data_IF_313920728534
#
_entry.id   IF_313920728534
#
_cell.length_a   1.000
_cell.length_b   1.000
_cell.length_c   1.000
_cell.angle_alpha   90.00
_cell.angle_beta   90.00
_cell.angle_gamma   90.00
#
_symmetry.space_group_name_H-M   'P 1'
#
loop_
_entity.id
_entity.type
_entity.pdbx_description
1 polymer ?
#
# COMPACT_ATOMS: atom_id res chain seq x y z
N UNK A 1 38.93 12.32 -21.24
CA UNK A 1 38.78 13.37 -20.96
C UNK A 1 36.95 13.90 -21.36
N UNK A 2 36.14 12.67 -20.97
CA UNK A 2 34.92 12.58 -21.63
C UNK A 2 33.78 11.70 -20.43
N UNK A 3 34.77 11.29 -19.28
CA UNK A 3 33.58 10.92 -18.30
C UNK A 3 33.87 11.31 -16.72
N UNK A 4 34.67 13.08 -16.73
CA UNK A 4 34.21 13.81 -15.44
C UNK A 4 32.77 14.87 -15.70
N UNK A 5 32.69 14.66 -16.65
CA UNK A 5 31.40 15.65 -16.97
C UNK A 5 29.88 15.54 -16.33
N UNK A 6 29.46 13.68 -16.47
CA UNK A 6 28.95 13.10 -15.91
C UNK A 6 28.36 13.14 -14.10
N UNK A 7 29.42 13.02 -13.86
CA UNK A 7 29.58 13.10 -11.93
C UNK A 7 28.94 14.46 -11.48
N UNK A 8 29.41 15.48 -12.29
CA UNK A 8 29.15 17.09 -11.88
C UNK A 8 27.90 17.38 -11.73
N UNK A 9 27.04 16.72 -13.00
CA UNK A 9 25.27 17.04 -12.94
C UNK A 9 24.68 16.22 -11.91
N UNK A 10 25.06 15.06 -11.40
CA UNK A 10 24.53 14.28 -10.23
C UNK A 10 24.62 15.08 -9.14
N UNK A 11 25.69 15.57 -8.61
CA UNK A 11 25.67 16.46 -7.89
C UNK A 11 25.40 17.87 -7.31
N UNK A 12 24.80 18.62 -8.52
CA UNK A 12 23.63 19.42 -8.24
C UNK A 12 22.89 19.82 -7.71
N UNK A 13 22.38 18.61 -7.82
CA UNK A 13 20.86 18.13 -7.33
C UNK A 13 20.80 18.34 -5.86
N UNK A 14 21.54 18.20 -4.84
CA UNK A 14 21.77 18.04 -3.38
C UNK A 14 21.59 19.60 -2.95
N UNK A 15 21.44 20.64 -3.26
CA UNK A 15 21.51 22.12 -2.47
C UNK A 15 21.15 22.95 -3.56
N UNK A 16 19.64 22.83 -2.86
CA UNK A 16 18.58 24.42 -2.97
C UNK A 16 18.10 23.93 -1.46
N UNK A 17 18.39 23.91 -0.21
CA UNK A 17 17.68 24.10 0.75
C UNK A 17 17.93 25.27 1.24
N UNK A 18 16.61 26.42 0.80
CA UNK A 18 16.30 27.50 1.87
C UNK A 18 14.62 27.54 1.28
N UNK A 19 14.03 27.06 1.81
CA UNK A 19 12.08 27.21 1.83
C UNK A 19 11.85 25.73 1.79
N UNK A 20 11.95 24.78 2.01
CA UNK A 20 11.26 23.48 1.66
C UNK A 20 10.47 23.08 0.29
N UNK A 21 11.21 23.70 -0.91
CA UNK A 21 10.52 23.31 -1.96
C UNK A 21 11.44 22.66 -2.58
N UNK A 22 10.67 21.03 -2.48
CA UNK A 22 11.33 19.81 -3.68
C UNK A 22 11.18 20.55 -4.84
N UNK A 23 12.43 20.57 -5.47
CA UNK A 23 12.11 20.48 -7.12
C UNK A 23 11.84 19.43 -7.57
N UNK A 24 10.61 18.94 -7.28
CA UNK A 24 10.23 17.81 -8.53
C UNK A 24 9.97 18.93 -9.87
N UNK A 25 10.20 17.90 -11.16
CA UNK A 25 10.09 18.70 -12.02
C UNK A 25 8.46 19.16 -12.49
N UNK A 26 7.28 18.36 -11.67
CA UNK A 26 5.85 19.18 -11.60
C UNK A 26 5.47 19.88 -10.18
N UNK A 27 4.31 20.69 -10.38
CA UNK A 27 4.16 21.43 -9.27
C UNK A 27 2.81 20.23 -8.32
N UNK A 28 3.21 19.43 -8.29
CA UNK A 28 2.24 18.27 -7.69
C UNK A 28 2.99 17.20 -7.01
N UNK A 29 3.31 16.82 -6.24
CA UNK A 29 3.99 15.45 -5.24
C UNK A 29 3.24 14.61 -4.20
N UNK A 30 3.39 13.80 -4.11
CA UNK A 30 3.07 12.56 -3.03
C UNK A 30 4.38 13.26 -2.11
N UNK A 31 4.07 13.65 -0.76
CA UNK A 31 5.05 13.69 0.04
C UNK A 31 5.16 12.47 1.00
N UNK A 32 5.93 11.83 1.54
CA UNK A 32 6.33 10.56 1.76
C UNK A 32 7.21 10.72 2.90
N UNK A 33 6.52 10.84 4.62
CA UNK A 33 7.81 10.58 5.83
C UNK A 33 7.96 9.41 6.30
N UNK A 34 9.24 9.24 5.89
CA UNK A 34 10.16 7.49 6.35
C UNK A 34 10.09 7.93 8.11
N UNK A 35 9.97 8.98 8.32
CA UNK A 35 10.46 9.23 10.24
C UNK A 35 8.84 8.44 10.35
N UNK A 36 7.79 9.04 9.72
CA UNK A 36 6.42 8.64 10.48
C UNK A 36 6.20 7.17 10.32
N UNK A 37 7.06 6.54 9.16
CA UNK A 37 7.13 5.07 9.20
C UNK A 37 7.88 4.45 9.84
N UNK A 38 9.09 4.80 10.48
CA UNK A 38 9.73 4.46 11.34
C UNK A 38 9.00 4.03 12.64
N UNK A 39 8.15 5.43 12.70
CA UNK A 39 7.44 5.45 14.21
C UNK A 39 6.28 4.59 14.34
N UNK A 40 5.65 4.02 13.01
CA UNK A 40 4.51 3.64 12.49
C UNK A 40 5.22 1.90 13.08
N UNK A 41 6.34 1.22 11.99
CA UNK A 41 6.89 -0.30 12.45
C UNK A 41 7.23 0.18 13.92
N UNK A 42 7.80 0.71 14.83
CA UNK A 42 7.76 0.55 16.09
C UNK A 42 6.98 0.16 16.76
N UNK A 43 5.58 0.87 16.64
CA UNK A 43 4.60 0.86 17.39
C UNK A 43 3.29 -0.42 17.10
N UNK A 44 3.81 -0.91 15.92
CA UNK A 44 3.24 -2.22 15.50
C UNK A 44 3.98 -3.52 16.05
N UNK A 45 5.11 -3.18 16.24
CA UNK A 45 6.18 -4.57 16.76
C UNK A 45 5.86 -4.45 18.41
N UNK A 46 5.64 -3.31 18.92
CA UNK A 46 5.28 -3.57 20.15
C UNK A 46 4.05 -4.01 20.32
N UNK A 47 2.57 -4.66 19.76
CA UNK A 47 1.81 -5.14 19.40
C UNK A 47 2.16 -6.96 19.17
N UNK A 48 2.93 -7.10 18.51
CA UNK A 48 3.26 -8.68 18.20
C UNK A 48 4.07 -9.12 19.52
N UNK A 49 3.09 -10.21 19.57
CA UNK A 49 3.49 -11.75 20.13
C UNK A 49 3.91 -12.55 19.92
N UNK A 50 4.75 -13.58 20.97
CA UNK A 50 4.92 -14.91 21.00
C UNK A 50 6.42 -14.72 19.83
N UNK A 51 6.93 -13.86 19.49
CA UNK A 51 8.16 -13.19 18.80
C UNK A 51 7.91 -13.94 17.43
N UNK A 52 6.73 -13.89 16.73
CA UNK A 52 6.06 -14.18 15.31
C UNK A 52 7.05 -12.98 14.93
N UNK A 53 7.82 -13.55 13.48
CA UNK A 53 7.93 -12.69 12.84
C UNK A 53 6.92 -11.51 11.86
N UNK A 54 7.62 -10.93 11.41
CA UNK A 54 6.82 -9.53 10.57
C UNK A 54 7.04 -9.80 9.51
N UNK A 55 6.21 -9.69 8.77
CA UNK A 55 6.21 -9.37 6.98
C UNK A 55 5.78 -7.87 6.94
N UNK A 56 6.01 -6.94 6.08
CA UNK A 56 5.77 -5.90 5.46
C UNK A 56 5.21 -5.82 4.55
N UNK A 57 3.84 -5.77 3.69
CA UNK A 57 3.10 -5.96 2.68
C UNK A 57 3.53 -4.96 1.94
N UNK A 58 4.24 -4.62 1.13
CA UNK A 58 3.89 -3.54 0.12
C UNK A 58 3.80 -3.89 -1.74
N UNK A 59 2.59 -4.58 -1.49
CA UNK A 59 1.99 -4.19 -2.83
C UNK A 59 1.56 -3.17 -3.35
N UNK A 60 0.74 -3.13 -4.37
CA UNK A 60 0.72 -1.99 -5.25
C UNK A 60 1.25 -0.56 -4.91
N UNK A 61 2.49 -0.92 -5.27
CA UNK A 61 3.51 0.00 -4.99
C UNK A 61 3.51 0.26 -4.11
N UNK A 62 3.81 -0.47 -2.76
CA UNK A 62 3.19 0.26 -1.54
C UNK A 62 2.21 1.18 -1.20
N UNK A 63 0.87 0.43 -1.54
CA UNK A 63 0.04 1.01 -1.15
C UNK A 63 -0.32 2.20 -2.04
N UNK A 64 0.96 2.93 -3.27
CA UNK A 64 1.00 3.74 -3.79
C UNK A 64 1.94 4.93 -3.17
N UNK A 65 2.63 4.75 -2.11
CA UNK A 65 3.91 5.11 -1.38
C UNK A 65 5.33 4.64 -2.24
N UNK A 66 5.51 4.28 -2.62
CA UNK A 66 6.40 3.99 -3.35
C UNK A 66 7.64 2.35 -2.55
N UNK A 67 7.10 1.57 -3.21
CA UNK A 67 7.63 0.05 -2.98
C UNK A 67 9.20 -0.13 -2.48
N UNK A 68 9.86 0.60 -3.23
CA UNK A 68 11.79 0.28 -2.66
C UNK A 68 12.04 1.22 -1.51
N UNK A 69 10.95 2.62 -1.20
CA UNK A 69 11.64 3.35 -0.36
C UNK A 69 10.92 2.64 1.33
N UNK A 70 10.07 2.69 0.82
CA UNK A 70 9.10 1.60 2.09
C UNK A 70 9.88 0.63 2.26
N UNK A 71 9.90 -0.56 1.50
CA UNK A 71 10.66 -1.61 1.61
C UNK A 71 11.92 -1.98 2.78
N UNK A 72 12.79 -0.77 1.80
CA UNK A 72 13.98 -0.49 2.69
C UNK A 72 14.06 -0.26 4.05
N UNK A 73 13.39 1.02 4.39
CA UNK A 73 12.84 1.11 5.91
C UNK A 73 12.58 0.50 6.82
N UNK A 74 11.36 -0.90 5.84
CA UNK A 74 10.61 -2.22 6.52
C UNK A 74 11.85 -2.97 7.23
N UNK A 75 12.81 -3.29 6.12
CA UNK A 75 14.06 -3.76 6.17
C UNK A 75 15.57 -3.46 6.89
N UNK A 76 15.17 -2.46 7.12
CA UNK A 76 15.82 -1.43 7.94
C UNK A 76 15.88 -0.97 9.97
N UNK A 77 14.71 -1.67 9.94
CA UNK A 77 13.42 -1.73 10.46
C UNK A 77 12.85 -3.24 11.42
N UNK A 78 13.82 -4.56 10.46
CA UNK A 78 14.02 -5.50 10.98
C UNK A 78 12.78 -6.50 10.20
N UNK A 79 12.33 -6.19 9.51
CA UNK A 79 11.28 -7.11 8.44
C UNK A 79 11.75 -8.09 8.19
N UNK A 80 11.29 -9.58 8.46
CA UNK A 80 11.39 -10.76 8.09
C UNK A 80 11.42 -11.03 6.53
N UNK A 81 10.59 -10.65 6.71
CA UNK A 81 9.63 -10.89 5.07
C UNK A 81 8.78 -9.77 4.40
N UNK A 82 9.14 -9.92 3.38
CA UNK A 82 8.18 -9.13 1.92
C UNK A 82 6.84 -9.31 2.05
N UNK A 83 5.82 -8.77 1.51
CA UNK A 83 5.03 -9.52 0.70
C UNK A 83 3.99 -8.58 -0.23
N UNK A 84 3.91 -9.27 -1.42
CA UNK A 84 3.56 -8.33 -2.85
C UNK A 84 2.42 -9.11 -3.57
N UNK A 85 1.64 -8.41 -4.16
CA UNK A 85 0.51 -9.53 -4.75
C UNK A 85 0.64 -9.75 -6.14
N UNK A 86 2.06 -9.59 -6.85
CA UNK A 86 1.96 -9.98 -8.15
C UNK A 86 3.48 -9.78 -8.55
N UNK A 87 3.92 -11.15 -9.41
CA UNK A 87 4.96 -11.14 -9.41
C UNK A 87 6.09 -10.27 -10.15
N UNK A 88 5.78 -8.88 -10.95
CA UNK A 88 6.50 -8.12 -11.33
C UNK A 88 7.16 -7.49 -10.19
N UNK A 89 6.54 -6.77 -9.11
CA UNK A 89 6.51 -6.52 -8.16
C UNK A 89 7.76 -6.88 -7.22
N UNK A 90 7.68 -8.32 -7.18
CA UNK A 90 8.42 -9.16 -6.50
C UNK A 90 9.87 -8.88 -7.24
N UNK A 91 10.01 -9.25 -8.65
CA UNK A 91 10.80 -8.83 -8.85
C UNK A 91 11.76 -7.43 -9.32
N UNK A 92 10.91 -6.41 -8.79
CA UNK A 92 11.15 -5.23 -8.91
C UNK A 92 12.12 -5.08 -7.98
N UNK A 93 11.65 -5.36 -6.97
CA UNK A 93 12.58 -5.42 -5.46
C UNK A 93 13.71 -6.41 -5.34
N UNK A 94 13.92 -7.55 -6.30
CA UNK A 94 15.02 -8.04 -5.91
C UNK A 94 16.26 -7.22 -7.13
N UNK A 95 15.47 -6.45 -8.17
CA UNK A 95 16.38 -5.68 -9.20
C UNK A 95 16.70 -4.25 -8.31
N UNK A 96 15.85 -3.81 -7.57
CA UNK A 96 16.50 -3.09 -6.35
C UNK A 96 17.45 -3.31 -4.60
N UNK A 97 17.92 -4.61 -5.26
CA UNK A 97 18.37 -4.90 -4.19
C UNK A 97 18.16 -6.15 -3.27
N UNK A 98 17.30 -6.27 -3.08
CA UNK A 98 16.36 -6.69 -1.32
C UNK A 98 17.20 -8.02 -1.50
N UNK A 99 17.31 -9.00 -0.52
CA UNK A 99 17.33 -10.13 -0.36
C UNK A 99 16.39 -10.96 0.68
N UNK A 100 16.07 -10.52 1.41
CA UNK A 100 14.94 -10.44 2.37
C UNK A 100 14.08 -11.23 1.87
N UNK A 101 13.11 -12.71 1.97
CA UNK A 101 12.18 -13.40 1.62
C UNK A 101 11.03 -11.95 1.30
N UNK A 102 10.85 -12.74 0.19
CA UNK A 102 9.56 -12.03 -0.44
C UNK A 102 8.37 -12.87 -0.80
N UNK A 103 7.10 -12.67 -0.44
CA UNK A 103 6.32 -13.25 -0.70
C UNK A 103 5.14 -13.06 -1.04
N UNK A 104 4.78 -13.82 -2.69
CA UNK A 104 3.66 -13.16 -3.11
C UNK A 104 2.41 -13.98 -2.96
N UNK A 105 1.24 -12.75 -2.41
CA UNK A 105 -0.24 -13.39 -1.67
C UNK A 105 -0.98 -13.88 -2.47
N UNK A 106 -0.47 -13.22 -3.97
CA UNK A 106 -1.41 -13.87 -5.60
C UNK A 106 -1.22 -14.65 -5.85
N UNK A 107 -2.20 -15.22 -7.04
CA UNK A 107 -1.96 -16.05 -7.85
C UNK A 107 -0.35 -15.36 -9.47
N UNK A 108 0.11 -16.56 -9.15
CA UNK A 108 1.43 -16.00 -10.56
C UNK A 108 0.59 -17.30 -11.45
N UNK A 109 0.60 -16.76 -12.53
CA UNK A 109 0.11 -17.71 -13.84
C UNK A 109 1.75 -18.79 -13.76
N UNK A 110 1.56 -20.10 -14.44
CA UNK A 110 2.51 -21.06 -14.54
C UNK A 110 3.27 -20.83 -15.69
N UNK A 111 3.05 -19.52 -16.80
CA UNK A 111 4.47 -19.51 -17.28
C UNK A 111 5.52 -18.35 -16.89
N UNK A 112 5.03 -18.29 -15.65
CA UNK A 112 6.02 -17.41 -14.79
C UNK A 112 6.71 -17.98 -13.69
N UNK A 113 6.56 -19.09 -13.96
CA UNK A 113 7.20 -20.37 -12.93
C UNK A 113 8.64 -20.15 -13.20
N UNK A 114 9.21 -20.23 -14.05
CA UNK A 114 10.72 -20.02 -14.22
C UNK A 114 11.05 -18.66 -13.62
N UNK A 115 10.70 -17.55 -13.85
CA UNK A 115 11.23 -16.23 -12.97
C UNK A 115 11.13 -16.41 -11.35
N UNK A 116 9.82 -17.18 -10.85
CA UNK A 116 9.58 -17.69 -9.39
C UNK A 116 11.04 -18.00 -8.60
N UNK A 117 11.35 -19.47 -9.54
CA UNK A 117 12.02 -19.71 -8.85
C UNK A 117 13.44 -19.25 -9.30
N UNK A 118 14.12 -18.26 -10.58
CA UNK A 118 15.08 -17.70 -10.73
C UNK A 118 15.53 -16.62 -9.69
N UNK A 119 14.43 -15.99 -9.27
CA UNK A 119 14.55 -14.77 -8.55
C UNK A 119 14.35 -14.70 -7.33
N UNK A 120 14.27 -16.41 -6.58
CA UNK A 120 14.31 -17.16 -5.49
C UNK A 120 12.67 -16.40 -4.57
N UNK A 121 11.73 -16.12 -5.44
CA UNK A 121 10.30 -15.57 -4.94
C UNK A 121 9.59 -16.61 -4.23
N UNK A 122 9.20 -16.66 -2.88
CA UNK A 122 8.39 -17.36 -2.08
C UNK A 122 6.81 -17.01 -2.59
N UNK A 123 6.10 -18.63 -3.34
CA UNK A 123 4.94 -17.83 -4.25
C UNK A 123 3.79 -18.61 -2.90
N UNK A 124 2.45 -17.96 -2.90
CA UNK A 124 1.07 -18.49 -2.64
C UNK A 124 0.87 -19.72 -3.45
N UNK A 125 0.27 -20.71 -2.52
CA UNK A 125 0.02 -21.93 -3.16
C UNK A 125 -1.38 -22.54 -3.07
N UNK A 126 -1.91 -23.24 -3.76
CA UNK A 126 -3.24 -23.33 -2.94
C UNK A 126 -4.10 -24.59 -4.63
N UNK A 127 -3.27 -25.00 -5.43
CA UNK A 127 -3.38 -25.79 -6.45
C UNK A 127 -2.26 -26.99 -6.78
N UNK A 128 -2.75 -28.09 -6.74
CA UNK A 128 -1.31 -29.48 -7.57
C UNK A 128 -0.74 -28.70 -8.75
N UNK A 129 -2.00 -27.72 -9.81
CA UNK A 129 -1.44 -27.51 -10.88
C UNK A 129 -0.18 -26.46 -10.97
N UNK A 130 -0.47 -25.43 -10.22
CA UNK A 130 1.01 -24.53 -10.25
C UNK A 130 1.65 -24.89 -9.48
N UNK A 131 2.17 -25.89 -8.32
CA UNK A 131 2.85 -26.54 -7.56
C UNK A 131 4.20 -27.47 -8.61
N UNK A 132 3.01 -28.36 -9.22
CA UNK A 132 4.08 -28.99 -10.30
C UNK A 132 4.22 -28.02 -11.00
N UNK A 133 4.05 -26.94 -11.75
CA UNK A 133 4.84 -26.28 -12.71
C UNK A 133 6.09 -25.65 -11.60
N UNK A 134 5.85 -25.06 -10.37
CA UNK A 134 7.02 -24.51 -9.57
C UNK A 134 8.06 -25.46 -9.78
N UNK A 135 7.38 -26.92 -9.14
CA UNK A 135 8.14 -28.14 -9.06
C UNK A 135 9.46 -28.41 -10.36
N UNK A 136 8.43 -28.40 -11.58
CA UNK A 136 9.39 -28.41 -12.55
C UNK A 136 10.71 -27.85 -12.88
N UNK A 137 10.34 -26.29 -12.84
CA UNK A 137 11.27 -25.49 -12.80
C UNK A 137 12.01 -24.95 -11.61
N UNK A 138 11.70 -25.47 -10.78
CA UNK A 138 12.92 -25.61 -9.24
C UNK A 138 14.22 -26.93 -9.77
N UNK A 139 13.99 -28.08 -10.15
CA UNK A 139 14.49 -29.11 -10.39
C UNK A 139 15.25 -28.89 -11.82
N UNK A 140 14.20 -27.84 -13.19
CA UNK A 140 15.27 -27.75 -14.21
C UNK A 140 16.29 -26.87 -13.72
N UNK A 141 16.46 -25.97 -13.28
CA UNK A 141 17.27 -25.21 -12.45
C UNK A 141 18.24 -25.29 -11.40
N UNK A 142 17.72 -26.83 -10.74
CA UNK A 142 18.82 -26.91 -9.61
C UNK A 142 18.64 -26.66 -8.60
N UNK A 143 17.13 -25.71 -7.94
CA UNK A 143 17.13 -25.01 -7.04
C UNK A 143 15.78 -25.73 -6.11
N UNK A 144 15.63 -24.96 -5.04
CA UNK A 144 14.20 -25.03 -4.23
C UNK A 144 13.49 -24.05 -3.96
N UNK A 145 12.47 -24.14 -4.70
CA UNK A 145 11.29 -23.01 -4.56
C UNK A 145 11.05 -23.13 -3.30
N UNK A 146 10.50 -22.29 -2.36
CA UNK A 146 9.98 -21.84 -1.44
C UNK A 146 8.24 -21.91 -1.73
N UNK A 147 7.23 -22.46 -0.74
CA UNK A 147 5.70 -22.20 -1.21
C UNK A 147 5.06 -21.75 0.05
N UNK A 148 4.14 -21.17 0.00
CA UNK A 148 3.14 -21.00 1.28
C UNK A 148 2.00 -21.72 0.99
N UNK A 149 1.45 -22.35 1.74
CA UNK A 149 0.08 -23.13 1.19
C UNK A 149 -1.49 -22.32 1.34
N UNK A 150 -2.44 -21.78 1.08
CA UNK A 150 -3.21 -20.75 1.23
C UNK A 150 -4.64 -21.98 1.51
N UNK A 151 -4.83 -21.30 2.78
CA UNK A 151 -6.39 -22.03 3.35
C UNK A 151 -7.33 -20.98 3.41
N UNK A 152 -8.39 -21.64 2.84
CA UNK A 152 -9.74 -20.44 2.42
C UNK A 152 -10.71 -20.66 4.12
N UNK A 153 -10.57 -20.23 5.10
CA UNK A 153 -11.36 -20.06 6.69
C UNK A 153 -12.58 -19.33 6.64
N UNK A 154 -13.03 -18.90 5.13
CA UNK A 154 -13.90 -18.13 4.70
C UNK A 154 -14.47 -16.34 4.05
N UNK A 155 -12.99 -15.76 3.75
CA UNK A 155 -12.67 -14.89 2.93
C UNK A 155 -12.97 -15.51 1.84
N UNK A 156 -13.25 -16.81 1.01
CA UNK A 156 -13.84 -17.04 -0.32
C UNK A 156 -13.24 -16.50 -1.50
N UNK A 157 -12.06 -16.03 -1.59
CA UNK A 157 -11.15 -15.71 -2.82
C UNK A 157 -10.11 -16.37 -3.48
N UNK A 158 -9.07 -16.98 -2.12
CA UNK A 158 -8.42 -18.41 -2.73
C UNK A 158 -8.09 -19.39 -1.30
N UNK A 159 -7.51 -20.62 -1.61
CA UNK A 159 -6.82 -21.43 -0.62
C UNK A 159 -8.35 -22.39 -0.63
N UNK A 160 -7.20 -23.55 -0.06
CA UNK A 160 -8.38 -25.03 -0.03
C UNK A 160 -9.29 -24.89 1.15
N UNK A 161 -9.90 -25.68 1.31
CA UNK A 161 -11.02 -25.92 2.39
C UNK A 161 -10.13 -26.22 4.00
N UNK A 162 -10.04 -26.36 5.08
CA UNK A 162 -9.52 -26.60 5.95
C UNK A 162 -9.51 -28.11 5.96
N UNK A 163 -10.50 -29.01 5.45
CA UNK A 163 -10.79 -30.24 5.80
C UNK A 163 -9.53 -31.01 4.47
N UNK A 164 -9.72 -30.16 3.61
CA UNK A 164 -8.55 -30.39 2.64
C UNK A 164 -6.84 -29.78 2.58
N UNK A 165 -6.63 -28.99 3.98
CA UNK A 165 -5.55 -28.68 3.87
C UNK A 165 -4.50 -30.14 4.49
N UNK A 166 -4.38 -31.22 4.91
CA UNK A 166 -3.95 -32.28 5.06
C UNK A 166 -3.29 -32.78 3.53
N UNK A 167 -4.45 -33.45 2.67
CA UNK A 167 -3.85 -34.10 1.97
C UNK A 167 -3.15 -33.11 0.65
N UNK A 168 -3.62 -31.92 0.78
CA UNK A 168 -2.88 -30.75 -0.50
C UNK A 168 -1.02 -30.66 0.50
N UNK A 169 -0.96 -30.70 1.40
CA UNK A 169 0.29 -30.15 2.08
C UNK A 169 1.05 -31.56 2.13
N UNK A 170 0.36 -32.74 2.20
CA UNK A 170 1.21 -34.28 2.08
C UNK A 170 1.58 -34.37 0.31
N UNK A 171 0.80 -33.74 -0.50
CA UNK A 171 1.16 -33.95 -1.75
C UNK A 171 2.42 -32.97 -1.94
N UNK A 172 2.45 -31.65 -1.42
CA UNK A 172 3.65 -30.42 -1.63
C UNK A 172 4.55 -30.86 -1.24
N UNK A 173 4.60 -31.46 -0.22
CA UNK A 173 5.88 -31.89 0.97
C UNK A 173 6.87 -32.87 -0.13
N UNK A 174 5.93 -33.75 -0.84
CA UNK A 174 6.60 -34.89 -1.51
C UNK A 174 6.99 -34.62 -2.74
N UNK A 175 6.59 -33.11 -3.29
CA UNK A 175 7.27 -32.88 -4.87
C UNK A 175 8.89 -32.66 -4.62
N UNK A 176 9.04 -32.87 -5.88
CA UNK A 176 10.63 -32.58 -5.93
C UNK A 176 11.29 -31.02 -6.19
N UNK A 177 12.15 -30.47 -5.75
CA UNK A 177 12.25 -29.01 -5.27
C UNK A 177 11.67 -28.33 -4.92
N UNK A 178 10.39 -28.78 -3.95
CA UNK A 178 9.41 -27.90 -3.41
C UNK A 178 10.25 -27.79 -2.30
N UNK A 179 9.86 -26.71 -0.95
CA UNK A 179 9.89 -26.52 0.51
C UNK A 179 8.49 -25.64 0.65
N UNK A 180 7.81 -26.58 1.14
CA UNK A 180 6.61 -26.24 1.93
C UNK A 180 6.58 -25.32 3.32
N UNK A 181 7.72 -24.31 2.88
CA UNK A 181 8.20 -23.56 4.06
C UNK A 181 6.79 -22.70 5.07
N UNK A 182 5.33 -22.45 4.63
CA UNK A 182 4.28 -22.08 5.16
C UNK A 182 3.06 -22.12 4.81
N UNK A 183 2.06 -21.98 5.73
CA UNK A 183 0.94 -21.98 5.44
C UNK A 183 0.27 -20.66 5.92
N UNK A 184 -0.92 -20.07 5.07
CA UNK A 184 -1.43 -19.20 5.79
C UNK A 184 -2.92 -18.61 5.21
N UNK A 185 -3.62 -18.08 5.96
CA UNK A 185 -5.47 -17.81 5.43
C UNK A 185 -5.33 -15.80 5.85
N UNK A 186 -6.44 -15.28 5.25
CA UNK A 186 -7.08 -14.29 5.79
C UNK A 186 -8.02 -14.03 6.40
N UNK A 187 -7.93 -12.96 7.54
CA UNK A 187 -9.31 -12.58 7.80
C UNK A 187 -10.06 -11.69 6.58
N UNK A 188 -11.50 -12.20 6.63
CA UNK A 188 -12.13 -11.39 5.97
C UNK A 188 -12.82 -10.05 7.02
N UNK A 189 -13.05 -9.80 8.28
CA UNK A 189 -13.81 -9.31 8.56
C UNK A 189 -13.32 -9.13 10.52
N UNK A 190 -11.38 -9.22 11.17
CA UNK A 190 -10.87 -8.94 11.80
C UNK A 190 -11.03 -7.27 12.12
N UNK A 191 -11.34 -6.40 11.03
CA UNK A 191 -11.79 -5.28 11.44
C UNK A 191 -13.25 -4.42 11.98
N UNK A 192 -14.34 -5.54 12.14
CA UNK A 192 -15.49 -5.05 12.64
C UNK A 192 -15.42 -5.45 13.77
N UNK A 193 -16.03 -4.51 14.91
CA UNK A 193 -16.10 -4.49 15.99
C UNK A 193 -16.61 -5.77 16.73
N UNK A 194 -17.58 -6.88 16.00
CA UNK A 194 -17.64 -7.76 16.42
C UNK A 194 -16.92 -9.07 15.12
N UNK A 195 -16.27 -9.73 16.69
CA UNK A 195 -15.11 -10.48 15.94
C UNK A 195 -15.54 -12.15 15.64
N UNK A 196 -16.81 -12.36 15.42
CA UNK A 196 -17.53 -13.41 15.90
C UNK A 196 -16.75 -14.20 14.72
N UNK A 197 -17.12 -13.71 13.37
CA UNK A 197 -16.98 -14.43 12.14
C UNK A 197 -15.48 -14.19 12.14
N UNK A 198 -14.30 -13.77 12.83
CA UNK A 198 -13.35 -13.46 12.61
C UNK A 198 -12.75 -15.16 13.84
N UNK A 199 -13.38 -15.13 14.32
CA UNK A 199 -12.91 -16.32 15.70
C UNK A 199 -13.81 -17.38 14.88
N UNK A 200 -14.37 -17.40 14.19
CA UNK A 200 -14.71 -18.57 12.92
C UNK A 200 -13.89 -19.35 12.66
N UNK A 201 -13.15 -17.86 11.48
CA UNK A 201 -12.37 -18.48 10.62
C UNK A 201 -10.51 -18.40 11.47
N UNK A 202 -10.49 -18.28 12.47
CA UNK A 202 -9.43 -18.67 13.14
C UNK A 202 -9.43 -19.79 13.32
N UNK A 203 -10.39 -20.30 14.41
CA UNK A 203 -10.81 -22.08 14.62
C UNK A 203 -10.56 -23.12 13.61
N UNK A 204 -10.75 -22.45 12.04
CA UNK A 204 -11.11 -23.26 11.04
C UNK A 204 -9.84 -23.07 10.48
N UNK A 205 -8.59 -21.77 10.57
CA UNK A 205 -7.62 -21.90 10.61
C UNK A 205 -6.62 -23.17 11.28
N UNK A 206 -6.83 -23.06 12.61
CA UNK A 206 -6.21 -24.07 13.36
C UNK A 206 -6.72 -25.54 13.04
N UNK A 207 -8.10 -25.73 12.70
CA UNK A 207 -8.29 -27.14 11.93
C UNK A 207 -7.60 -27.46 11.07
N UNK A 208 -6.63 -26.14 9.98
CA UNK A 208 -6.45 -26.85 8.66
C UNK A 208 -4.92 -27.46 9.73
N UNK A 209 -4.45 -26.69 10.17
CA UNK A 209 -3.37 -27.05 10.78
C UNK A 209 -2.98 -28.58 11.66
N UNK A 210 -4.42 -28.96 12.00
CA UNK A 210 -4.75 -30.20 13.19
C UNK A 210 -4.26 -31.02 11.51
N UNK A 211 -5.00 -30.72 10.57
CA UNK A 211 -5.50 -31.92 9.09
C UNK A 211 -3.84 -32.12 8.64
N UNK A 212 -3.18 -30.76 8.86
CA UNK A 212 -1.65 -30.94 8.26
C UNK A 212 -0.63 -32.11 8.78
N UNK A 213 -0.80 -31.78 10.03
CA UNK A 213 -0.17 -32.45 11.74
C UNK A 213 -0.14 -33.16 11.66
N UNK A 214 -1.64 -34.36 11.31
CA UNK A 214 -2.36 -35.44 11.61
C UNK A 214 -1.82 -36.35 10.07
N UNK A 215 -1.75 -35.71 8.76
CA UNK A 215 -0.72 -36.05 7.47
C UNK A 215 0.99 -36.73 7.99
N UNK A 216 1.72 -35.95 9.12
CA UNK A 216 3.16 -35.75 9.46
C UNK A 216 3.66 -34.79 8.74
N UNK A 217 3.16 -33.52 8.57
CA UNK A 217 3.51 -32.54 7.57
C UNK A 217 4.06 -31.55 8.78
N UNK A 218 5.07 -31.34 8.84
CA UNK A 218 5.30 -29.93 9.72
C UNK A 218 5.46 -28.60 8.67
N UNK A 219 4.91 -27.47 8.86
CA UNK A 219 5.07 -26.04 8.47
C UNK A 219 5.64 -25.47 9.69
N UNK A 220 6.99 -24.61 9.19
CA UNK A 220 7.60 -23.75 9.89
C UNK A 220 6.83 -22.26 10.46
N UNK A 221 5.73 -22.08 9.01
CA UNK A 221 5.42 -20.90 9.39
C UNK A 221 3.79 -20.82 9.16
N UNK A 222 3.00 -20.69 10.08
CA UNK A 222 1.36 -20.40 10.25
C UNK A 222 1.31 -18.46 10.11
N UNK A 223 0.71 -18.38 9.28
CA UNK A 223 0.25 -17.07 9.35
C UNK A 223 -1.05 -16.57 8.89
N UNK A 224 -2.21 -15.78 9.69
CA UNK A 224 -3.04 -15.54 9.44
C UNK A 224 -4.03 -13.51 9.93
N UNK A 225 -2.96 -13.25 10.68
CA UNK A 225 -3.13 -11.77 11.16
C UNK A 225 -2.72 -10.65 10.02
N UNK A 226 -3.68 -10.19 9.94
CA UNK A 226 -3.76 -9.12 9.02
C UNK A 226 -3.30 -7.94 9.72
N UNK A 227 -3.46 -6.57 9.52
CA UNK A 227 -3.51 -5.24 10.49
C UNK A 227 -4.21 -4.94 11.06
N UNK A 228 -5.56 -5.78 11.67
CA UNK A 228 -6.73 -5.42 12.63
C UNK A 228 -6.49 -6.46 13.51
N UNK A 229 -5.89 -7.49 13.07
CA UNK A 229 -5.70 -8.69 13.72
C UNK A 229 -4.31 -8.73 15.10
N UNK A 230 -3.12 -7.79 14.04
CA UNK A 230 -2.17 -7.61 14.55
C UNK A 230 -2.32 -6.08 16.25
N UNK A 231 -3.22 -6.06 15.91
CA UNK A 231 -3.62 -4.97 16.96
C UNK A 231 -4.58 -5.61 18.00
N UNK A 232 -5.79 -6.17 17.38
CA UNK A 232 -6.88 -6.93 18.65
C UNK A 232 -6.80 -8.00 19.10
N UNK A 233 -6.03 -9.18 17.50
CA UNK A 233 -6.00 -10.68 18.30
C UNK A 233 -5.01 -11.37 18.15
N UNK A 234 -4.41 -10.90 19.21
CA UNK A 234 -2.49 -11.53 19.67
C UNK A 234 -2.85 -12.88 19.31
N UNK A 235 -3.54 -14.06 19.87
CA UNK A 235 -3.83 -15.42 19.45
C UNK A 235 -3.94 -15.61 18.04
N UNK A 236 -3.79 -14.96 17.29
CA UNK A 236 -4.10 -15.19 15.50
C UNK A 236 -2.10 -15.34 14.69
N UNK A 237 -1.49 -14.36 16.22
CA UNK A 237 0.04 -13.80 15.50
C UNK A 237 0.77 -15.05 15.09
N UNK A 238 0.32 -16.37 15.41
CA UNK A 238 1.27 -17.53 15.42
C UNK A 238 2.89 -17.49 14.87
N UNK A 239 3.14 -17.70 13.53
CA UNK A 239 4.45 -17.60 13.63
C UNK A 239 5.21 -16.39 12.59
N UNK A 240 3.83 -15.60 12.13
CA UNK A 240 4.35 -14.37 11.09
C UNK A 240 3.08 -13.40 11.28
N UNK A 241 3.11 -12.44 11.62
CA UNK A 241 2.16 -11.45 11.37
C UNK A 241 2.25 -10.12 9.67
N UNK A 242 1.37 -9.75 9.06
CA UNK A 242 1.39 -9.59 8.01
C UNK A 242 0.64 -8.08 8.02
N UNK A 243 1.64 -7.04 8.39
CA UNK A 243 1.32 -5.49 8.47
C UNK A 243 1.31 -5.13 6.91
N UNK A 244 0.23 -4.51 6.63
CA UNK A 244 -0.09 -3.88 5.55
C UNK A 244 -0.88 -2.25 5.82
N UNK A 245 -1.66 -1.62 6.18
CA UNK A 245 -2.43 -0.69 6.32
C UNK A 245 -1.72 0.50 7.47
N UNK A 246 -1.62 -0.24 8.31
CA UNK A 246 -0.54 0.10 9.70
C UNK A 246 0.26 1.07 9.52
N UNK A 247 1.38 0.05 8.91
CA UNK A 247 2.82 0.48 8.45
C UNK A 247 2.05 2.27 7.65
N UNK A 248 1.52 2.54 6.94
CA UNK A 248 1.12 4.22 6.27
C UNK A 248 0.64 4.60 7.27
N UNK A 249 -0.25 4.64 8.65
CA UNK A 249 -0.05 5.37 9.71
C UNK A 249 -1.77 4.89 9.26
N UNK A 250 -2.27 4.67 8.90
CA UNK A 250 -4.01 4.42 8.32
C UNK A 250 -4.52 3.06 9.08
N UNK A 251 -6.00 3.07 9.84
CA UNK A 251 -6.35 2.53 10.43
C UNK A 251 -7.13 1.82 9.55
N UNK A 252 -7.46 0.69 10.00
CA UNK A 252 -7.99 -0.57 8.82
C UNK A 252 -9.46 -0.55 9.09
N UNK A 253 -10.26 0.37 9.92
CA UNK A 253 -11.32 0.63 9.79
C UNK A 253 -11.95 1.63 11.02
N UNK A 254 -12.93 2.40 10.86
CA UNK A 254 -13.28 3.34 12.44
C UNK A 254 -13.54 2.59 13.77
N UNK A 255 -13.95 0.98 13.45
CA UNK A 255 -14.18 -0.26 14.49
C UNK A 255 -13.33 -0.14 15.02
N UNK A 256 -11.91 0.01 14.45
CA UNK A 256 -11.00 -1.33 15.50
C UNK A 256 -10.19 0.30 16.13
N UNK A 257 -9.92 -0.64 17.40
CA UNK A 257 -9.32 0.09 18.51
C UNK A 257 -8.09 0.91 18.76
N UNK A 258 -7.71 2.07 18.70
CA UNK A 258 -6.82 3.07 18.33
C UNK A 258 -5.52 2.39 19.45
N UNK A 259 -5.35 1.28 19.90
CA UNK A 259 -3.95 0.65 20.52
C UNK A 259 -2.62 1.33 20.97
N UNK A 260 -2.32 2.02 19.76
CA UNK A 260 -1.34 2.54 19.68
C UNK A 260 -1.15 3.61 18.50
N UNK A 261 -0.42 4.53 18.78
CA UNK A 261 -0.38 5.95 17.68
C UNK A 261 0.08 5.16 15.89
N UNK A 262 -0.51 5.78 15.46
CA UNK A 262 -0.30 5.90 14.14
C UNK A 262 -0.11 6.83 13.20
N UNK A 263 0.71 7.45 12.52
CA UNK A 263 1.12 8.64 11.91
C UNK A 263 0.74 8.42 10.19
N UNK A 264 -0.18 9.10 9.58
CA UNK A 264 -0.22 8.64 8.11
C UNK A 264 1.08 9.48 7.64
N UNK A 265 1.84 8.62 6.45
CA UNK A 265 2.74 8.54 5.96
C UNK A 265 2.78 9.69 4.80
N UNK A 266 2.03 9.94 3.77
CA UNK A 266 1.48 10.25 3.38
C UNK A 266 0.79 11.87 3.07
N UNK A 267 1.56 12.86 2.37
CA UNK A 267 0.36 13.76 2.31
C UNK A 267 0.80 14.00 0.90
N UNK A 268 -0.65 14.42 0.07
CA UNK A 268 -0.56 14.76 -1.30
C UNK A 268 -0.85 16.52 -1.47
N UNK A 269 -0.08 17.00 -2.52
CA UNK A 269 0.41 18.43 -2.34
C UNK A 269 0.17 18.76 -3.74
N UNK A 270 0.03 19.82 -3.75
CA UNK A 270 -0.30 20.86 -5.14
C UNK A 270 0.50 21.95 -4.95
N UNK A 271 1.35 23.14 -6.08
CA UNK A 271 0.98 24.10 -5.73
C UNK A 271 0.29 25.12 -7.02
N UNK A 272 -0.41 25.62 -6.00
CA UNK A 272 -1.64 26.99 -6.83
C UNK A 272 -0.36 27.31 -8.38
N UNK A 273 -0.82 26.85 -9.40
CA UNK A 273 -0.19 27.46 -10.80
C UNK A 273 -0.23 28.43 -11.31
N UNK A 274 -1.60 29.10 -10.95
CA UNK A 274 -2.32 30.12 -11.56
C UNK A 274 -3.28 31.22 -11.10
N UNK A 275 -3.44 32.30 -10.48
CA UNK A 275 -5.26 32.68 -10.23
C UNK A 275 -5.49 33.76 -10.61
N UNK A 276 -6.68 33.71 -11.11
CA UNK A 276 -7.46 34.74 -11.86
C UNK A 276 -8.82 35.08 -10.98
N UNK A 277 -9.34 35.86 -11.40
CA UNK A 277 -10.55 36.57 -10.66
C UNK A 277 -11.59 36.02 -12.16
N UNK A 278 -13.01 35.66 -11.32
CA UNK A 278 -14.24 35.82 -11.97
C UNK A 278 -15.15 36.69 -11.79
N UNK A 279 -15.66 37.27 -12.51
CA UNK A 279 -16.76 38.06 -12.47
C UNK A 279 -18.26 37.31 -12.40
N UNK A 280 -19.58 38.19 -11.70
CA UNK A 280 -20.65 37.59 -11.31
C UNK A 280 -20.85 36.72 -13.18
N UNK A 281 -21.95 35.92 -12.86
CA UNK A 281 -21.99 35.42 -14.00
C UNK A 281 -21.32 34.35 -15.05
N UNK A 282 -19.74 34.68 -15.03
CA UNK A 282 -18.72 33.71 -15.61
C UNK A 282 -18.45 32.50 -14.87
N UNK A 283 -18.74 31.36 -15.76
CA UNK A 283 -18.24 29.96 -15.68
C UNK A 283 -16.99 29.48 -15.59
N UNK A 284 -16.16 28.64 -14.91
CA UNK A 284 -15.16 27.34 -15.07
C UNK A 284 -15.50 25.87 -15.10
N UNK A 285 -14.77 25.46 -16.08
CA UNK A 285 -14.59 23.92 -16.11
C UNK A 285 -15.54 23.39 -17.48
N UNK A 286 -15.28 21.91 -17.47
CA UNK A 286 -16.10 21.47 -18.44
C UNK A 286 -17.60 21.27 -18.17
N UNK A 287 -18.50 21.85 -18.74
CA UNK A 287 -19.94 21.94 -18.68
C UNK A 287 -20.26 23.09 -17.47
N UNK A 288 -19.45 24.33 -17.74
CA UNK A 288 -19.77 25.26 -16.77
C UNK A 288 -20.46 24.90 -15.34
N UNK A 289 -20.26 24.03 -14.54
CA UNK A 289 -21.10 23.13 -13.43
C UNK A 289 -20.88 24.48 -12.25
N UNK A 290 -19.65 24.99 -12.48
CA UNK A 290 -19.73 26.11 -11.88
C UNK A 290 -19.39 27.42 -11.94
N UNK A 291 -20.58 28.48 -11.76
CA UNK A 291 -20.62 29.70 -12.32
C UNK A 291 -20.34 31.10 -10.71
N UNK A 292 -19.83 31.90 -11.12
CA UNK A 292 -19.38 32.79 -9.66
C UNK A 292 -20.72 33.57 -9.57
N UNK A 293 -21.19 33.33 -8.32
CA UNK A 293 -21.86 34.67 -7.78
C UNK A 293 -21.71 35.98 -7.32
N UNK A 294 -20.31 35.99 -7.40
CA UNK A 294 -19.57 37.09 -6.62
C UNK A 294 -18.36 37.37 -7.07
N UNK A 295 -17.52 38.62 -6.95
CA UNK A 295 -16.02 38.60 -7.42
C UNK A 295 -15.69 37.18 -6.87
N UNK A 296 -15.29 36.07 -7.66
CA UNK A 296 -14.89 34.95 -6.91
C UNK A 296 -13.03 34.74 -7.44
N UNK A 297 -12.27 34.71 -6.92
CA UNK A 297 -10.96 34.22 -6.69
C UNK A 297 -10.57 32.63 -6.94
N UNK A 298 -10.11 32.45 -8.30
CA UNK A 298 -10.16 30.98 -8.85
C UNK A 298 -8.60 30.58 -8.63
N UNK A 299 -7.94 29.27 -8.36
CA UNK A 299 -6.73 29.01 -8.46
C UNK A 299 -6.67 27.86 -9.25
N UNK A 300 -5.59 27.71 -9.94
CA UNK A 300 -5.11 26.75 -10.94
C UNK A 300 -4.11 25.25 -9.99
N UNK A 301 -4.40 24.43 -9.94
CA UNK A 301 -3.93 23.06 -9.83
C UNK A 301 -3.68 22.22 -11.05
N UNK A 302 -2.28 21.62 -10.59
CA UNK A 302 -1.73 21.20 -12.19
C UNK A 302 -2.10 19.14 -11.36
N UNK A 303 -3.16 18.97 -11.03
CA UNK A 303 -3.54 17.85 -10.64
C UNK A 303 -4.99 17.33 -11.35
N UNK A 304 -4.82 16.27 -11.67
CA UNK A 304 -6.35 15.85 -12.33
C UNK A 304 -6.40 14.45 -12.41
N UNK A 305 -7.46 14.01 -13.02
CA UNK A 305 -7.96 12.05 -12.85
C UNK A 305 -7.03 11.53 -13.56
N UNK A 306 -6.12 12.09 -15.05
CA UNK A 306 -4.83 11.31 -15.23
C UNK A 306 -3.87 10.75 -14.50
N UNK A 307 -3.81 11.62 -13.26
CA UNK A 307 -2.98 11.51 -11.93
C UNK A 307 -3.08 10.70 -11.01
N UNK A 308 -4.49 10.10 -11.32
CA UNK A 308 -5.26 9.76 -9.66
C UNK A 308 -6.12 10.48 -8.82
N UNK A 309 -6.22 11.54 -9.56
CA UNK A 309 -7.39 12.71 -8.58
C UNK A 309 -8.39 13.00 -8.96
N UNK A 310 -9.49 11.95 -8.85
CA UNK A 310 -10.50 11.22 -9.81
C UNK A 310 -11.43 12.09 -9.77
N UNK A 311 -12.26 12.10 -10.86
CA UNK A 311 -13.45 13.03 -11.44
C UNK A 311 -14.43 12.76 -10.40
N UNK A 312 -14.77 12.08 -9.85
CA UNK A 312 -15.74 11.66 -8.73
C UNK A 312 -15.54 12.85 -7.39
N UNK A 313 -14.21 13.15 -7.29
CA UNK A 313 -14.21 14.31 -6.31
C UNK A 313 -15.05 15.51 -6.84
N UNK A 314 -15.08 15.85 -8.01
CA UNK A 314 -16.35 16.96 -8.17
C UNK A 314 -17.39 17.17 -7.47
N UNK A 315 -17.72 18.79 -6.96
CA UNK A 315 -18.54 19.20 -6.44
C UNK A 315 -18.26 18.67 -5.00
N UNK A 316 -17.24 18.09 -3.89
CA UNK A 316 -17.08 17.62 -3.08
C UNK A 316 -15.89 17.74 -2.27
N UNK A 317 -14.62 17.73 -2.89
CA UNK A 317 -13.39 17.85 -2.43
C UNK A 317 -13.13 19.32 -2.12
N UNK A 318 -12.61 19.19 -1.17
CA UNK A 318 -11.23 20.85 -0.92
C UNK A 318 -9.91 20.30 -0.72
N UNK A 319 -9.49 21.56 -0.87
CA UNK A 319 -7.71 21.68 -0.03
C UNK A 319 -7.33 21.94 0.93
N UNK A 320 -6.94 21.66 1.68
CA UNK A 320 -5.99 22.16 2.80
C UNK A 320 -4.99 23.25 3.12
N UNK A 321 -5.05 24.58 3.17
CA UNK A 321 -3.83 25.52 3.36
C UNK A 321 -4.14 26.04 5.31
N UNK A 322 -2.85 25.28 5.83
CA UNK A 322 -2.69 25.55 7.29
C UNK A 322 -3.80 25.35 7.94
N UNK A 323 -4.73 24.62 7.73
CA UNK A 323 -5.76 24.70 8.54
C UNK A 323 -7.06 25.13 7.78
N UNK A 324 -7.15 26.11 6.71
CA UNK A 324 -8.30 26.67 6.71
C UNK A 324 -8.31 25.74 5.01
N UNK A 325 -10.06 25.55 4.52
CA UNK A 325 -10.07 24.79 3.52
C UNK A 325 -10.42 25.84 2.17
N UNK A 326 -10.58 25.02 1.29
CA UNK A 326 -10.78 26.16 -0.24
C UNK A 326 -11.45 24.66 -1.00
N UNK A 327 -13.04 24.97 -1.71
CA UNK A 327 -13.26 24.21 -2.29
C UNK A 327 -12.96 23.89 -3.36
N UNK A 328 -12.80 22.21 -4.27
CA UNK A 328 -12.82 22.67 -5.60
C UNK A 328 -13.54 23.21 -6.64
N UNK A 329 -13.56 23.67 -7.73
CA UNK A 329 -14.69 24.49 -8.53
C UNK A 329 -14.46 23.58 -9.37
N UNK A 330 -15.91 23.97 -9.98
CA UNK A 330 -16.10 22.84 -11.03
C UNK A 330 -15.65 21.59 -11.13
N UNK A 331 -15.71 20.89 -12.77
CA UNK A 331 -14.97 19.79 -13.13
C UNK A 331 -13.53 19.63 -12.39
N UNK A 332 -13.24 18.36 -11.96
CA UNK A 332 -11.49 18.05 -12.25
C UNK A 332 -11.66 17.71 -13.96
N UNK A 333 -10.36 17.97 -14.29
CA UNK A 333 -9.92 17.58 -15.97
C UNK A 333 -9.04 16.88 -15.68
N UNK A 334 -8.75 16.20 -16.93
CA UNK A 334 -7.58 15.65 -17.54
C UNK A 334 -6.19 15.82 -16.46
N UNK A 335 -5.63 16.97 -16.66
CA UNK A 335 -4.47 17.45 -16.11
C UNK A 335 -4.07 18.51 -14.98
N UNK A 336 -5.62 19.00 -14.97
CA UNK A 336 -5.49 20.19 -13.73
C UNK A 336 -7.04 20.28 -13.04
N UNK A 337 -7.58 20.95 -12.01
CA UNK A 337 -8.78 21.14 -11.54
C UNK A 337 -8.25 22.83 -11.16
N UNK A 338 -9.31 23.11 -10.66
CA UNK A 338 -9.41 24.86 -9.93
C UNK A 338 -9.76 24.43 -8.32
N UNK A 339 -9.82 25.29 -7.70
CA UNK A 339 -9.98 25.68 -6.08
C UNK A 339 -10.47 27.20 -6.06
N UNK A 340 -11.83 27.32 -5.53
CA UNK A 340 -12.37 28.47 -5.00
C UNK A 340 -11.29 29.45 -3.92
N UNK A 341 -10.49 30.14 -4.20
CA UNK A 341 -9.95 30.65 -2.83
C UNK A 341 -10.24 32.10 -2.38
N UNK A 342 -11.64 32.62 -2.80
CA UNK A 342 -12.25 33.73 -3.00
C UNK A 342 -12.35 33.73 -0.97
N UNK A 343 -12.50 32.98 0.08
CA UNK A 343 -12.95 32.59 1.24
C UNK A 343 -11.25 32.50 1.89
N UNK A 344 -10.02 32.23 0.78
CA UNK A 344 -8.93 32.27 1.52
C UNK A 344 -8.03 33.11 1.18
N UNK A 345 -8.12 34.70 1.32
CA UNK A 345 -7.53 35.29 0.29
C UNK A 345 -5.76 35.58 0.86
N UNK A 346 -5.27 34.70 1.85
CA UNK A 346 -3.57 34.52 2.00
C UNK A 346 -3.35 33.99 0.63
N UNK A 347 -3.88 33.17 0.36
CA UNK A 347 -3.52 32.37 -1.07
C UNK A 347 -2.89 32.64 -1.64
N UNK A 348 -1.90 32.33 -2.98
CA UNK A 348 -1.50 33.42 -3.87
C UNK A 348 -0.70 32.31 -5.35
N UNK A 349 -0.44 32.46 -6.05
CA UNK A 349 0.53 31.75 -6.92
C UNK A 349 1.97 31.80 -6.63
N UNK A 350 2.04 30.58 -6.18
CA UNK A 350 3.17 30.09 -5.66
C UNK A 350 3.28 28.92 -4.60
N UNK A 351 1.73 28.94 -3.69
CA UNK A 351 1.70 28.69 -2.31
C UNK A 351 1.27 27.05 -2.85
N UNK A 352 1.28 26.20 -1.77
CA UNK A 352 1.23 24.94 -1.27
C UNK A 352 0.27 24.54 -0.81
N UNK A 353 -0.67 23.79 -1.32
CA UNK A 353 -2.23 22.99 -0.65
C UNK A 353 -2.02 21.61 -0.80
N UNK A 354 -2.40 20.80 0.67
CA UNK A 354 -2.42 19.81 0.77
C UNK A 354 -4.30 19.48 0.09
N UNK A 355 -3.73 18.31 -1.15
CA UNK A 355 -5.14 17.99 -1.19
C UNK A 355 -5.60 16.70 -0.43
N UNK A 356 -4.94 16.24 0.29
CA UNK A 356 -5.56 15.15 1.61
C UNK A 356 -4.07 14.42 2.49
N UNK A 357 -4.60 14.23 3.16
CA UNK A 357 -3.27 13.41 3.77
C UNK A 357 -2.41 13.99 5.11
N UNK A 358 -3.34 15.53 5.23
CA UNK A 358 -2.69 16.41 6.53
C UNK A 358 -3.96 15.96 7.63
N UNK A 359 -3.29 16.39 8.72
CA UNK A 359 -3.96 16.54 10.06
C UNK A 359 -5.54 17.43 9.90
N UNK A 360 -5.50 18.33 9.47
CA UNK A 360 -6.91 18.98 9.03
C UNK A 360 -7.48 18.64 7.86
N UNK A 361 -7.06 17.55 6.60
CA UNK A 361 -7.68 16.82 5.58
C UNK A 361 -7.36 15.48 5.47
N UNK A 362 -8.20 14.39 6.57
CA UNK A 362 -7.63 13.23 6.67
C UNK A 362 -7.92 12.25 4.95
N UNK A 363 -7.27 11.13 5.19
CA UNK A 363 -7.23 10.56 3.93
C UNK A 363 -8.73 9.77 3.86
N UNK A 364 -9.19 9.65 5.40
CA UNK A 364 -10.61 9.15 5.78
C UNK A 364 -11.99 9.78 5.26
N UNK A 365 -11.17 11.06 5.42
CA UNK A 365 -12.45 12.29 4.87
C UNK A 365 -12.45 12.42 3.64
N UNK A 366 -11.19 12.24 3.11
CA UNK A 366 -11.50 12.45 1.28
C UNK A 366 -11.88 11.15 1.08
N UNK A 367 -11.63 9.98 1.52
CA UNK A 367 -12.32 8.86 1.00
C UNK A 367 -13.79 9.03 1.26
N UNK A 368 -14.53 9.65 2.03
CA UNK A 368 -15.83 9.29 2.50
C UNK A 368 -16.31 10.53 1.26
N UNK A 369 -15.86 10.90 0.92
CA UNK A 369 -16.57 11.92 -0.55
C UNK A 369 -16.80 11.16 -1.55
N UNK A 370 -15.64 9.97 -1.79
CA UNK A 370 -16.02 8.66 -2.86
C UNK A 370 -17.19 8.07 -2.65
N UNK A 371 -17.59 7.97 -1.22
CA UNK A 371 -18.02 6.75 -0.77
C UNK A 371 -17.16 5.04 -0.66
N UNK A 372 -15.52 5.29 -0.39
CA UNK A 372 -14.54 4.62 -0.33
C UNK A 372 -13.58 4.29 0.61
N UNK A 373 -12.67 3.50 0.60
CA UNK A 373 -11.45 3.86 1.93
C UNK A 373 -10.31 3.85 2.19
N UNK A 374 -9.76 4.37 2.97
CA UNK A 374 -8.63 5.02 2.58
C UNK A 374 -7.28 4.45 1.95
N UNK A 375 -7.83 3.34 2.11
CA UNK A 375 -6.67 2.04 1.03
C UNK A 375 -6.41 2.62 -0.26
N UNK A 376 -7.84 3.01 -0.87
CA UNK A 376 -7.95 2.75 -2.08
C UNK A 376 -7.29 4.11 -2.92
N UNK A 377 -7.43 5.50 -2.01
CA UNK A 377 -6.97 6.67 -2.48
C UNK A 377 -5.50 6.87 -2.71
N UNK A 378 -4.68 6.53 -2.02
CA UNK A 378 -3.04 6.40 -2.21
C UNK A 378 -2.44 5.66 -3.37
N UNK A 379 -3.22 4.42 -3.28
CA UNK A 379 -3.25 3.30 -4.70
C UNK A 379 -3.94 4.04 -6.02
N UNK A 380 -4.79 4.59 -5.74
CA UNK A 380 -5.09 5.73 -7.02
C UNK A 380 -3.66 6.58 -7.88
N UNK A 381 -3.42 6.92 -7.14
CA UNK A 381 -2.14 7.90 -7.74
C UNK A 381 -0.42 6.91 -8.25
N UNK A 382 -0.56 7.52 -9.57
CA UNK A 382 -0.07 7.05 -11.03
C UNK A 382 1.76 7.71 -11.17
N UNK A 383 2.11 6.94 -11.48
CA UNK A 383 3.65 7.26 -12.13
C UNK A 383 3.64 8.67 -12.29
N UNK A 384 2.88 9.17 -12.58
CA UNK A 384 2.67 10.97 -12.99
C UNK A 384 3.07 11.87 -11.72
N UNK A 385 2.80 11.33 -10.78
CA UNK A 385 3.01 12.19 -9.25
C UNK A 385 3.99 11.54 -8.88
N UNK A 386 4.86 12.46 -8.89
CA UNK A 386 6.52 11.80 -7.65
C UNK A 386 6.32 11.34 -6.82
N UNK A 387 7.18 10.65 -5.58
CA UNK A 387 6.91 10.25 -4.55
C UNK A 387 8.25 11.11 -3.93
N UNK A 388 8.16 12.27 -3.28
CA UNK A 388 9.31 12.84 -2.12
C UNK A 388 9.28 12.44 -1.18
N UNK A 389 10.54 11.92 -0.73
CA UNK A 389 10.57 10.97 0.64
C UNK A 389 11.32 11.97 1.44
N UNK A 390 11.09 12.35 2.64
CA UNK A 390 11.54 12.86 3.84
C UNK A 390 12.01 12.26 5.45
N UNK A 391 13.32 12.55 6.32
CA UNK A 391 13.41 11.48 6.76
C UNK A 391 14.53 10.35 7.02
#
# INVERSE_FOLDING_TARGET
>A
MLLNCLCLKFLRLIEVRERGIYMTKRAVWAEIDLKALENNIRNIKSCIKNKAKWCAVVKADAYGHGAVAVARKAVEQGADYLAVAVISEAISLRQAGFTTPILILGTTPVEASADLVAYDITQAVYTIEQAKAISAEAVRQGRTAKIHMAVDTGMSRIGVRPEQAGDLAQALSTMPGIELEGMFSHFALADAKDKSFAYQQLEAFKLAISKVEAKGVNISIKHIANSAAILEMPEAHFDMVRAGIILYGLWPSDEVEHVIELQPIMELKAQIVYVKMLHPGESISYGCTFTAQRESRIGTLPMGYADGYTRMFTGKAQVDYQGKRAPIAGRICMDQCMVDLTDVPELQQGDVVTLYGSASLTMDEAASWLGTINYELPCMLNARVPRVYKG
#
